data_IF_512747285144
#
_entry.id   IF_512747285144
#
_cell.length_a   1.000
_cell.length_b   1.000
_cell.length_c   1.000
_cell.angle_alpha   90.00
_cell.angle_beta   90.00
_cell.angle_gamma   90.00
#
_symmetry.space_group_name_H-M   'P 1'
#
loop_
_entity.id
_entity.type
_entity.pdbx_description
1 polymer ?
#
# COMPACT_ATOMS: atom_id res chain seq x y z
N UNK A 1 -30.79 -14.78 -37.15
CA UNK A 1 -31.86 -14.38 -37.80
C UNK A 1 -32.66 -15.00 -38.34
N UNK A 2 -32.62 -16.69 -38.88
CA UNK A 2 -34.05 -17.20 -39.97
C UNK A 2 -34.97 -17.08 -38.53
N UNK A 3 -34.70 -17.33 -36.98
CA UNK A 3 -35.79 -17.39 -36.63
C UNK A 3 -37.10 -16.75 -35.42
N UNK A 4 -36.74 -15.54 -35.78
CA UNK A 4 -37.25 -14.56 -34.70
C UNK A 4 -39.11 -14.02 -35.36
N UNK A 5 -38.59 -14.09 -36.75
CA UNK A 5 -40.02 -13.91 -37.28
C UNK A 5 -41.27 -14.77 -37.77
N UNK A 6 -41.13 -15.92 -37.69
CA UNK A 6 -42.02 -17.24 -37.85
C UNK A 6 -42.59 -17.95 -37.28
N UNK A 7 -42.17 -17.82 -35.78
CA UNK A 7 -42.99 -18.92 -34.65
C UNK A 7 -44.35 -18.76 -34.20
N UNK A 8 -45.23 -18.46 -34.74
CA UNK A 8 -46.64 -18.14 -34.06
C UNK A 8 -47.42 -19.38 -33.46
N UNK A 9 -47.26 -20.53 -34.37
CA UNK A 9 -48.29 -21.72 -33.63
C UNK A 9 -47.46 -22.86 -33.23
N UNK A 10 -47.93 -23.88 -32.13
CA UNK A 10 -46.79 -25.20 -31.83
C UNK A 10 -46.57 -25.85 -33.34
N UNK A 11 -47.55 -25.91 -34.44
CA UNK A 11 -46.96 -26.33 -35.57
C UNK A 11 -45.29 -25.90 -35.88
N UNK A 12 -45.86 -24.10 -35.97
CA UNK A 12 -44.14 -23.74 -36.84
C UNK A 12 -42.73 -23.83 -35.66
N UNK A 13 -43.00 -24.08 -34.44
CA UNK A 13 -42.16 -24.54 -33.22
C UNK A 13 -41.70 -26.32 -33.42
N UNK A 14 -42.47 -27.06 -34.18
CA UNK A 14 -42.42 -28.57 -34.73
C UNK A 14 -41.69 -28.58 -35.53
N UNK A 15 -41.68 -28.06 -37.12
CA UNK A 15 -41.05 -27.61 -37.87
C UNK A 15 -39.84 -27.17 -37.80
N UNK A 16 -39.37 -26.41 -36.62
CA UNK A 16 -38.10 -26.09 -36.15
C UNK A 16 -37.67 -26.88 -34.98
N UNK A 17 -37.85 -28.50 -34.73
CA UNK A 17 -37.67 -28.89 -33.71
C UNK A 17 -36.02 -29.59 -33.49
N UNK A 18 -35.84 -29.76 -34.71
CA UNK A 18 -34.08 -30.09 -34.72
C UNK A 18 -33.27 -29.16 -33.99
N UNK A 19 -33.21 -27.89 -34.90
CA UNK A 19 -32.43 -27.08 -35.12
C UNK A 19 -32.78 -26.17 -33.67
N UNK A 20 -34.15 -26.38 -32.82
CA UNK A 20 -34.09 -25.59 -31.50
C UNK A 20 -33.42 -26.80 -30.91
N UNK A 21 -33.89 -28.26 -30.60
CA UNK A 21 -32.80 -29.33 -29.73
C UNK A 21 -31.30 -29.14 -30.09
N UNK A 22 -30.78 -28.93 -30.78
CA UNK A 22 -29.28 -28.79 -31.37
C UNK A 22 -29.07 -27.47 -30.64
N UNK A 23 -30.07 -26.49 -30.61
CA UNK A 23 -29.20 -25.12 -29.89
C UNK A 23 -29.30 -25.29 -28.27
N UNK A 24 -30.30 -26.14 -28.16
CA UNK A 24 -30.28 -26.31 -26.41
C UNK A 24 -29.38 -27.51 -26.20
N UNK A 25 -29.00 -28.23 -26.79
CA UNK A 25 -27.32 -28.98 -26.55
C UNK A 25 -26.58 -28.64 -26.77
N UNK A 26 -26.30 -27.43 -26.72
CA UNK A 26 -25.16 -26.80 -27.49
C UNK A 26 -24.96 -25.81 -26.23
N UNK A 27 -26.07 -24.76 -26.00
CA UNK A 27 -26.60 -23.64 -25.14
C UNK A 27 -27.91 -23.57 -24.68
N UNK A 28 -28.02 -24.21 -23.53
CA UNK A 28 -28.98 -24.01 -23.03
C UNK A 28 -29.78 -23.18 -22.57
N UNK A 29 -28.99 -22.17 -21.90
CA UNK A 29 -28.91 -20.86 -21.34
C UNK A 29 -29.08 -19.83 -21.99
N UNK A 30 -28.80 -19.46 -23.59
CA UNK A 30 -28.31 -18.91 -24.48
C UNK A 30 -29.54 -18.07 -24.57
N UNK A 31 -30.12 -16.08 -24.47
CA UNK A 31 -30.82 -15.87 -24.89
C UNK A 31 -32.36 -16.41 -25.73
N UNK A 32 -32.06 -16.79 -27.09
CA UNK A 32 -32.46 -16.98 -27.94
C UNK A 32 -33.51 -18.22 -27.42
N UNK A 33 -33.06 -19.27 -26.94
CA UNK A 33 -33.62 -20.51 -26.33
C UNK A 33 -34.61 -19.96 -25.45
N UNK A 34 -33.90 -19.19 -24.44
CA UNK A 34 -35.06 -18.23 -23.63
C UNK A 34 -36.54 -17.52 -24.36
N UNK A 35 -36.19 -16.42 -24.92
CA UNK A 35 -36.72 -16.11 -26.26
C UNK A 35 -37.67 -16.57 -26.85
N UNK A 36 -37.78 -18.25 -27.25
CA UNK A 36 -38.15 -18.67 -27.97
C UNK A 36 -39.18 -19.96 -26.48
N UNK A 37 -38.68 -19.81 -25.55
CA UNK A 37 -39.58 -20.78 -24.39
C UNK A 37 -40.32 -19.58 -23.74
N UNK A 38 -40.06 -18.20 -24.15
CA UNK A 38 -41.03 -17.26 -23.58
C UNK A 38 -42.48 -17.28 -24.69
N UNK A 39 -42.02 -17.51 -26.15
CA UNK A 39 -43.03 -17.46 -26.68
C UNK A 39 -43.83 -18.88 -27.23
N UNK A 40 -43.26 -20.00 -27.07
CA UNK A 40 -43.37 -21.25 -27.00
C UNK A 40 -44.93 -21.87 -26.12
N UNK A 41 -44.44 -20.99 -24.67
CA UNK A 41 -44.74 -21.65 -23.38
C UNK A 41 -46.84 -21.24 -23.64
N UNK A 42 -47.04 -20.24 -23.78
CA UNK A 42 -48.43 -19.49 -23.68
C UNK A 42 -49.00 -20.38 -24.94
N UNK A 43 -48.57 -21.03 -26.27
CA UNK A 43 -49.06 -21.76 -26.58
C UNK A 43 -49.16 -23.41 -26.72
N UNK A 44 -48.66 -23.71 -25.77
CA UNK A 44 -48.60 -25.03 -25.52
C UNK A 44 -49.61 -25.16 -24.15
N UNK A 45 -49.45 -23.91 -23.13
CA UNK A 45 -50.61 -24.16 -21.99
C UNK A 45 -52.31 -24.04 -22.55
N UNK A 46 -52.42 -22.93 -23.54
CA UNK A 46 -53.47 -22.63 -24.45
C UNK A 46 -54.32 -24.51 -25.20
N UNK A 47 -52.90 -25.18 -25.56
CA UNK A 47 -53.51 -26.02 -26.12
C UNK A 47 -53.60 -27.28 -24.68
N UNK A 48 -52.85 -27.21 -23.69
CA UNK A 48 -52.97 -27.99 -22.93
C UNK A 48 -54.08 -27.61 -21.94
N UNK A 49 -54.90 -26.56 -21.86
CA UNK A 49 -55.94 -26.16 -21.40
C UNK A 49 -57.13 -26.63 -22.34
N UNK A 50 -57.43 -26.78 -23.56
CA UNK A 50 -58.01 -27.73 -24.54
C UNK A 50 -58.39 -28.98 -23.85
N UNK A 51 -57.26 -29.40 -24.17
CA UNK A 51 -57.14 -30.87 -24.00
C UNK A 51 -57.87 -31.73 -22.44
N UNK A 52 -57.74 -30.74 -21.81
CA UNK A 52 -57.97 -31.21 -20.52
C UNK A 52 -59.91 -30.61 -20.47
N UNK A 53 -59.93 -29.72 -21.08
CA UNK A 53 -61.63 -29.15 -20.84
C UNK A 53 -62.58 -30.18 -22.20
N UNK A 54 -62.29 -30.73 -23.29
CA UNK A 54 -62.83 -31.07 -24.14
C UNK A 54 -62.16 -32.29 -25.06
N UNK A 55 -60.65 -32.83 -24.60
CA UNK A 55 -60.15 -33.80 -25.05
C UNK A 55 -59.91 -34.70 -24.22
N UNK A 56 -59.32 -35.72 -25.02
CA UNK A 56 -59.13 -37.05 -24.07
C UNK A 56 -57.62 -37.55 -23.97
N UNK A 57 -57.44 -39.29 -23.44
CA UNK A 57 -55.65 -39.32 -23.17
C UNK A 57 -55.48 -39.27 -24.05
N UNK A 58 -55.61 -39.94 -25.30
CA UNK A 58 -55.06 -39.90 -26.65
C UNK A 58 -54.45 -38.39 -27.19
N UNK A 59 -55.18 -37.14 -27.46
CA UNK A 59 -55.07 -36.18 -27.46
C UNK A 59 -53.75 -35.21 -26.54
N UNK A 60 -53.44 -35.61 -25.56
CA UNK A 60 -52.51 -35.15 -23.58
C UNK A 60 -51.19 -36.53 -24.18
N UNK A 61 -51.00 -37.19 -25.32
CA UNK A 61 -50.04 -38.39 -25.80
C UNK A 61 -49.69 -38.08 -27.07
N UNK A 62 -50.49 -37.43 -27.54
CA UNK A 62 -50.03 -36.63 -29.06
C UNK A 62 -49.05 -35.42 -28.97
N UNK A 63 -50.38 -34.57 -27.49
CA UNK A 63 -49.17 -33.32 -27.29
C UNK A 63 -47.64 -33.75 -27.00
N UNK A 64 -47.13 -34.92 -25.92
CA UNK A 64 -46.44 -35.30 -25.21
C UNK A 64 -45.28 -35.63 -26.39
N UNK A 65 -46.26 -36.80 -27.34
CA UNK A 65 -44.99 -37.26 -28.16
C UNK A 65 -44.54 -35.88 -29.46
N UNK A 66 -45.58 -34.97 -29.62
CA UNK A 66 -45.11 -34.10 -30.39
C UNK A 66 -44.22 -32.97 -29.91
N UNK A 67 -44.20 -32.55 -28.99
CA UNK A 67 -43.63 -31.36 -28.95
C UNK A 67 -42.80 -32.12 -27.16
N UNK A 68 -42.29 -33.10 -26.60
CA UNK A 68 -41.34 -33.27 -25.54
C UNK A 68 -40.04 -33.01 -25.94
N UNK A 69 -39.69 -33.21 -26.93
CA UNK A 69 -38.34 -32.58 -27.43
C UNK A 69 -38.19 -30.99 -27.77
N UNK A 70 -39.24 -30.39 -27.57
CA UNK A 70 -39.19 -29.22 -27.47
C UNK A 70 -39.35 -28.29 -26.07
N UNK A 71 -40.31 -29.43 -25.42
CA UNK A 71 -40.71 -28.78 -24.00
C UNK A 71 -39.44 -28.98 -23.41
N UNK A 72 -38.16 -30.09 -23.93
CA UNK A 72 -36.80 -30.62 -23.07
C UNK A 72 -36.24 -29.37 -23.49
N UNK A 73 -36.10 -28.82 -24.74
CA UNK A 73 -35.14 -27.72 -25.05
C UNK A 73 -35.58 -26.87 -24.93
N UNK A 74 -36.47 -26.10 -24.12
CA UNK A 74 -36.83 -24.81 -23.54
C UNK A 74 -37.36 -25.23 -21.94
N UNK A 75 -36.61 -26.21 -21.24
CA UNK A 75 -36.58 -26.58 -20.02
C UNK A 75 -38.23 -26.42 -19.64
N UNK A 76 -39.08 -26.57 -20.13
CA UNK A 76 -40.17 -26.80 -19.96
C UNK A 76 -41.06 -28.43 -19.24
N UNK A 77 -39.44 -28.59 -18.37
CA UNK A 77 -40.45 -29.82 -17.65
C UNK A 77 -41.55 -30.24 -16.51
N UNK A 78 -41.69 -29.45 -16.09
CA UNK A 78 -43.22 -29.14 -15.12
C UNK A 78 -44.14 -29.44 -16.10
N UNK A 79 -44.61 -28.18 -17.36
CA UNK A 79 -45.07 -28.77 -18.39
C UNK A 79 -45.41 -29.96 -18.83
N UNK A 80 -43.99 -30.72 -19.29
CA UNK A 80 -44.17 -31.59 -19.95
C UNK A 80 -44.89 -32.99 -19.06
N UNK A 81 -44.29 -32.84 -18.15
CA UNK A 81 -44.93 -33.94 -16.55
C UNK A 81 -46.32 -33.37 -16.66
N UNK A 82 -47.02 -32.26 -16.43
CA UNK A 82 -48.54 -32.15 -16.55
C UNK A 82 -48.93 -32.60 -17.67
N UNK A 83 -48.48 -32.55 -19.18
CA UNK A 83 -48.72 -32.89 -20.00
C UNK A 83 -48.91 -34.67 -20.38
N UNK A 84 -48.13 -34.96 -20.08
CA UNK A 84 -47.77 -36.67 -19.93
C UNK A 84 -48.95 -37.22 -18.78
N UNK A 85 -49.12 -36.58 -17.72
CA UNK A 85 -50.21 -37.30 -16.42
C UNK A 85 -51.49 -36.87 -16.75
N UNK A 86 -51.67 -35.59 -17.85
CA UNK A 86 -53.34 -35.45 -18.09
C UNK A 86 -53.84 -36.43 -18.52
N UNK A 87 -55.86 -36.56 -17.86
CA UNK A 87 -56.15 -37.94 -17.81
C UNK A 87 -56.47 -38.66 -16.87
N UNK A 88 -55.17 -38.89 -16.66
CA UNK A 88 -54.36 -40.34 -15.78
C UNK A 88 -55.09 -39.83 -14.89
N UNK A 89 -55.81 -40.79 -13.67
CA UNK A 89 -56.45 -41.19 -12.61
C UNK A 89 -55.72 -42.40 -11.59
N UNK A 90 -56.11 -42.07 -10.02
CA UNK A 90 -55.60 -43.64 -9.31
C UNK A 90 -54.46 -44.26 -9.68
N UNK A 91 -54.66 -45.38 -9.75
CA UNK A 91 -52.97 -46.47 -9.96
C UNK A 91 -52.56 -46.34 -11.23
N UNK A 92 -53.17 -45.98 -12.29
CA UNK A 92 -52.58 -45.89 -13.95
C UNK A 92 -51.69 -44.33 -13.63
N UNK A 93 -52.66 -43.52 -13.27
CA UNK A 93 -51.24 -42.41 -12.52
C UNK A 93 -49.88 -42.26 -11.47
N UNK A 94 -49.98 -42.73 -10.73
CA UNK A 94 -49.05 -43.55 -9.78
C UNK A 94 -48.03 -44.43 -11.01
N UNK A 95 -48.33 -45.27 -11.31
CA UNK A 95 -47.82 -46.29 -12.43
C UNK A 95 -46.89 -45.35 -13.27
N UNK A 96 -47.56 -44.36 -14.10
CA UNK A 96 -46.82 -43.35 -14.97
C UNK A 96 -45.93 -42.67 -13.73
N UNK A 97 -45.89 -41.91 -13.00
CA UNK A 97 -45.06 -40.97 -12.41
C UNK A 97 -44.12 -42.33 -11.75
N UNK A 98 -44.23 -43.73 -11.02
CA UNK A 98 -43.15 -44.55 -10.81
C UNK A 98 -42.35 -45.06 -11.93
N UNK A 99 -42.77 -44.92 -13.07
CA UNK A 99 -42.13 -45.06 -14.17
C UNK A 99 -41.02 -44.17 -14.49
N UNK A 100 -41.41 -42.99 -15.02
CA UNK A 100 -40.96 -41.72 -15.09
C UNK A 100 -39.83 -41.56 -14.09
N UNK A 101 -40.16 -41.53 -13.16
CA UNK A 101 -39.34 -41.47 -11.30
C UNK A 101 -37.99 -42.28 -11.74
N UNK A 102 -38.61 -43.52 -12.33
CA UNK A 102 -37.26 -44.92 -11.86
C UNK A 102 -36.19 -45.17 -13.48
N UNK A 103 -36.91 -44.05 -14.66
CA UNK A 103 -36.07 -43.79 -15.55
C UNK A 103 -35.10 -42.57 -15.43
N UNK A 104 -35.37 -41.61 -15.32
CA UNK A 104 -35.08 -40.93 -14.77
C UNK A 104 -33.71 -40.99 -13.53
N UNK A 105 -33.96 -41.57 -12.31
CA UNK A 105 -33.17 -42.30 -11.79
C UNK A 105 -32.10 -43.30 -12.19
N UNK A 106 -32.54 -43.97 -13.03
CA UNK A 106 -31.49 -44.92 -13.61
C UNK A 106 -30.58 -44.23 -14.54
N UNK A 107 -31.34 -42.98 -15.13
CA UNK A 107 -30.09 -42.06 -15.80
C UNK A 107 -29.24 -41.48 -15.32
N UNK A 108 -29.72 -40.50 -13.97
CA UNK A 108 -29.03 -40.27 -13.21
C UNK A 108 -27.79 -40.96 -12.66
N UNK A 109 -28.18 -42.32 -12.29
CA UNK A 109 -27.36 -42.83 -11.21
C UNK A 109 -25.86 -43.84 -12.15
N UNK A 110 -26.35 -43.99 -13.21
CA UNK A 110 -25.74 -44.04 -14.63
C UNK A 110 -24.55 -43.30 -15.16
N UNK A 111 -25.01 -41.76 -14.88
CA UNK A 111 -24.21 -40.52 -15.12
C UNK A 111 -22.97 -40.82 -14.46
N UNK A 112 -23.68 -40.80 -13.26
CA UNK A 112 -23.16 -40.67 -11.81
C UNK A 112 -21.97 -41.44 -11.75
N UNK A 113 -22.10 -42.79 -12.17
CA UNK A 113 -21.37 -43.90 -11.95
C UNK A 113 -20.02 -43.33 -13.21
N UNK A 114 -20.01 -43.03 -14.37
CA UNK A 114 -19.10 -42.70 -15.68
C UNK A 114 -19.67 -41.08 -15.46
N UNK A 115 -18.73 -40.25 -14.32
CA UNK A 115 -18.78 -38.86 -13.69
C UNK A 115 -17.42 -38.56 -15.20
N UNK A 116 -18.01 -37.17 -15.57
CA UNK A 116 -16.94 -36.62 -17.15
C UNK A 116 -17.46 -35.38 -16.84
N UNK A 117 -16.98 -34.57 -16.31
CA UNK A 117 -17.26 -32.72 -15.61
C UNK A 117 -16.87 -31.89 -16.59
N UNK A 118 -16.00 -32.37 -17.75
CA UNK A 118 -15.65 -31.68 -18.41
C UNK A 118 -16.18 -31.62 -19.56
N UNK A 119 -17.10 -32.56 -20.14
CA UNK A 119 -17.71 -33.26 -20.66
C UNK A 119 -19.52 -32.30 -21.04
N UNK A 120 -19.75 -31.19 -21.61
CA UNK A 120 -20.95 -30.18 -21.73
C UNK A 120 -22.10 -31.40 -22.12
N UNK A 121 -21.54 -32.30 -23.04
CA UNK A 121 -23.33 -33.00 -23.34
C UNK A 121 -23.51 -34.25 -22.17
N UNK A 122 -22.96 -34.41 -21.22
CA UNK A 122 -23.14 -35.48 -20.55
C UNK A 122 -23.33 -34.11 -19.43
N UNK A 123 -23.10 -33.14 -18.68
CA UNK A 123 -23.92 -32.22 -17.74
C UNK A 123 -24.85 -31.98 -18.46
N UNK A 124 -25.28 -31.45 -19.47
CA UNK A 124 -26.61 -31.40 -20.41
C UNK A 124 -27.42 -32.14 -19.97
N UNK A 125 -27.35 -33.59 -20.08
CA UNK A 125 -27.79 -34.32 -20.08
C UNK A 125 -28.73 -34.92 -18.22
N UNK A 126 -26.94 -34.91 -17.76
CA UNK A 126 -27.52 -35.28 -16.18
C UNK A 126 -28.24 -34.15 -15.96
N UNK A 127 -28.11 -32.54 -16.51
CA UNK A 127 -29.44 -31.40 -15.91
C UNK A 127 -30.69 -32.02 -16.34
N UNK A 128 -31.20 -32.24 -17.21
CA UNK A 128 -32.39 -32.18 -18.15
C UNK A 128 -32.93 -33.69 -17.05
N UNK A 129 -32.23 -34.64 -16.81
CA UNK A 129 -32.90 -35.57 -15.70
C UNK A 129 -33.02 -34.70 -14.15
N UNK A 130 -32.08 -34.29 -13.88
CA UNK A 130 -32.38 -33.47 -12.69
C UNK A 130 -33.53 -32.74 -12.68
N UNK A 131 -33.70 -32.13 -13.55
CA UNK A 131 -34.94 -30.94 -13.95
C UNK A 131 -36.34 -32.05 -14.12
N UNK A 132 -36.41 -33.06 -14.72
CA UNK A 132 -37.35 -34.19 -15.30
C UNK A 132 -37.94 -34.47 -13.80
N UNK A 133 -37.07 -34.84 -12.74
CA UNK A 133 -37.34 -35.80 -11.32
C UNK A 133 -37.74 -34.20 -10.60
N UNK A 134 -37.42 -33.31 -10.76
CA UNK A 134 -37.73 -32.33 -9.82
C UNK A 134 -39.24 -31.78 -10.04
N UNK A 135 -39.45 -32.26 -11.53
CA UNK A 135 -41.14 -32.19 -12.01
C UNK A 135 -41.89 -32.91 -10.92
N UNK A 136 -41.45 -34.06 -11.63
CA UNK A 136 -41.73 -35.70 -10.66
C UNK A 136 -42.17 -35.08 -9.09
N UNK A 137 -41.04 -34.48 -8.57
CA UNK A 137 -41.26 -34.41 -6.71
C UNK A 137 -42.14 -33.64 -6.17
N UNK A 138 -43.14 -32.84 -7.44
CA UNK A 138 -44.21 -32.09 -7.02
C UNK A 138 -45.22 -33.63 -6.60
N UNK A 139 -45.17 -34.55 -7.39
CA UNK A 139 -46.37 -35.79 -7.18
C UNK A 139 -45.94 -36.28 -6.26
N UNK A 140 -44.81 -36.84 -5.39
CA UNK A 140 -44.39 -38.09 -4.69
C UNK A 140 -43.46 -37.38 -3.96
N UNK A 141 -43.62 -37.80 -2.76
CA UNK A 141 -42.30 -37.32 -1.83
C UNK A 141 -41.20 -38.03 -1.81
N UNK A 142 -41.47 -39.27 -1.92
CA UNK A 142 -40.24 -39.96 -2.13
C UNK A 142 -39.36 -39.85 -3.44
N UNK A 143 -39.75 -39.52 -4.41
CA UNK A 143 -39.21 -38.53 -5.25
C UNK A 143 -38.11 -37.24 -4.87
N UNK A 144 -38.67 -36.60 -4.01
CA UNK A 144 -38.44 -35.27 -3.63
C UNK A 144 -36.82 -35.73 -2.64
N UNK A 145 -36.85 -36.67 -1.96
CA UNK A 145 -35.95 -37.07 -0.74
C UNK A 145 -34.72 -37.51 -1.62
N UNK A 146 -34.59 -38.48 -3.18
CA UNK A 146 -34.15 -38.81 -3.64
C UNK A 146 -33.39 -37.16 -4.63
N UNK A 147 -34.34 -36.37 -5.31
CA UNK A 147 -33.85 -35.50 -6.02
C UNK A 147 -33.03 -34.55 -5.20
N UNK A 148 -32.92 -33.98 -3.71
CA UNK A 148 -31.88 -33.38 -2.65
C UNK A 148 -30.89 -34.17 -2.44
N UNK A 149 -30.58 -35.18 -2.41
CA UNK A 149 -29.74 -36.24 -2.58
C UNK A 149 -28.28 -36.18 -3.86
N UNK A 150 -29.50 -36.23 -4.87
CA UNK A 150 -28.57 -35.80 -6.25
C UNK A 150 -28.15 -34.47 -6.47
N UNK A 151 -29.23 -33.51 -6.27
CA UNK A 151 -28.13 -32.49 -6.09
C UNK A 151 -26.93 -32.04 -5.03
N UNK A 152 -27.07 -33.06 -4.07
CA UNK A 152 -26.25 -32.30 -2.94
C UNK A 152 -24.87 -33.53 -3.42
N UNK A 153 -24.93 -34.33 -4.12
CA UNK A 153 -23.78 -35.26 -4.55
C UNK A 153 -23.25 -34.58 -5.66
N UNK A 154 -24.06 -33.72 -6.66
CA UNK A 154 -23.74 -32.88 -8.24
C UNK A 154 -22.81 -31.75 -7.28
N UNK A 155 -23.58 -30.92 -6.28
CA UNK A 155 -23.26 -29.75 -6.01
C UNK A 155 -21.62 -30.12 -5.19
N UNK A 156 -21.26 -31.00 -4.51
CA UNK A 156 -19.85 -31.41 -4.28
C UNK A 156 -18.87 -31.57 -5.03
N UNK A 157 -19.82 -32.36 -5.92
CA UNK A 157 -18.53 -32.90 -7.43
C UNK A 157 -17.84 -31.32 -7.61
N UNK A 158 -18.91 -30.79 -8.81
CA UNK A 158 -18.26 -29.33 -8.87
C UNK A 158 -17.38 -28.36 -8.16
N UNK A 159 -18.24 -27.94 -6.76
CA UNK A 159 -17.47 -27.76 -5.73
C UNK A 159 -16.21 -27.98 -5.68
N UNK A 160 -15.77 -29.33 -5.20
CA UNK A 160 -14.88 -29.91 -5.05
C UNK A 160 -13.66 -29.51 -6.33
N UNK A 161 -14.34 -29.57 -7.64
CA UNK A 161 -13.75 -29.19 -8.76
C UNK A 161 -13.62 -27.48 -8.70
N UNK A 162 -14.40 -26.89 -8.64
CA UNK A 162 -13.78 -25.39 -8.22
C UNK A 162 -12.66 -25.12 -7.49
N UNK A 163 -12.72 -25.21 -6.26
CA UNK A 163 -12.17 -25.35 -5.29
C UNK A 163 -10.52 -26.04 -5.69
N UNK A 164 -10.24 -27.28 -6.61
CA UNK A 164 -9.06 -27.58 -6.98
C UNK A 164 -8.58 -26.74 -8.14
N UNK A 165 -9.32 -25.97 -8.92
CA UNK A 165 -9.35 -25.09 -10.12
C UNK A 165 -8.73 -23.54 -9.86
N UNK A 166 -9.37 -23.54 -8.00
CA UNK A 166 -9.03 -22.15 -7.66
C UNK A 166 -7.75 -22.47 -6.98
N UNK A 167 -6.83 -23.62 -6.31
CA UNK A 167 -5.68 -23.82 -5.81
C UNK A 167 -4.62 -23.77 -7.17
N UNK A 168 -5.04 -23.77 -8.37
CA UNK A 168 -4.62 -23.51 -9.61
C UNK A 168 -4.58 -22.08 -10.28
N UNK A 169 -4.85 -20.98 -9.46
CA UNK A 169 -5.25 -19.66 -9.98
C UNK A 169 -5.67 -19.69 -11.21
N UNK A 170 -6.73 -20.14 -11.34
CA UNK A 170 -7.67 -20.40 -12.56
C UNK A 170 -8.82 -20.30 -12.29
N UNK A 171 -9.19 -18.96 -12.23
CA UNK A 171 -10.19 -18.09 -11.25
C UNK A 171 -11.47 -18.68 -12.55
N UNK A 172 -11.96 -18.01 -13.84
CA UNK A 172 -12.48 -18.07 -14.60
C UNK A 172 -12.92 -19.77 -15.02
N UNK A 173 -12.30 -20.28 -14.52
CA UNK A 173 -12.85 -21.51 -14.13
C UNK A 173 -13.67 -22.55 -13.51
N UNK A 174 -12.68 -22.14 -12.53
CA UNK A 174 -13.61 -22.30 -10.82
C UNK A 174 -14.63 -21.34 -11.14
N UNK A 175 -15.14 -20.39 -11.30
CA UNK A 175 -16.28 -19.92 -11.90
C UNK A 175 -17.18 -20.45 -12.51
N UNK A 176 -16.56 -20.79 -13.56
CA UNK A 176 -17.75 -21.92 -14.41
C UNK A 176 -18.28 -22.79 -13.76
N UNK A 177 -17.87 -23.51 -12.91
CA UNK A 177 -18.43 -25.00 -12.24
C UNK A 177 -19.21 -24.48 -11.17
N UNK A 178 -18.91 -22.73 -10.57
CA UNK A 178 -19.92 -22.24 -9.42
C UNK A 178 -20.93 -22.86 -10.14
N UNK A 179 -21.07 -21.95 -11.46
CA UNK A 179 -22.01 -21.41 -12.39
C UNK A 179 -22.84 -22.68 -12.72
N UNK A 180 -22.40 -23.79 -12.78
CA UNK A 180 -22.72 -25.10 -13.04
C UNK A 180 -23.20 -25.86 -11.72
N UNK A 181 -23.09 -25.55 -10.75
CA UNK A 181 -23.78 -25.78 -9.44
C UNK A 181 -24.92 -24.61 -8.95
N UNK A 182 -24.87 -23.71 -9.05
CA UNK A 182 -26.57 -22.69 -9.58
C UNK A 182 -27.19 -23.78 -10.26
N UNK A 183 -26.89 -24.18 -11.85
CA UNK A 183 -27.86 -24.91 -12.79
C UNK A 183 -28.62 -26.25 -11.75
N UNK A 184 -27.62 -27.06 -11.33
CA UNK A 184 -28.15 -27.88 -10.36
C UNK A 184 -28.90 -28.08 -9.31
N UNK A 185 -28.51 -26.87 -8.15
CA UNK A 185 -29.07 -26.54 -7.28
C UNK A 185 -29.30 -24.91 -6.69
N UNK A 186 -30.06 -24.47 -7.69
CA UNK A 186 -30.40 -22.58 -7.04
C UNK A 186 -30.46 -22.24 -5.89
N UNK A 187 -29.81 -21.18 -5.42
CA UNK A 187 -29.79 -20.60 -4.47
C UNK A 187 -29.28 -20.87 -2.96
N UNK A 188 -28.52 -21.85 -3.16
CA UNK A 188 -27.61 -22.71 -2.34
C UNK A 188 -26.96 -21.85 -1.67
N UNK A 189 -26.88 -21.67 -0.22
CA UNK A 189 -25.67 -20.71 0.31
C UNK A 189 -24.36 -20.84 0.22
N UNK A 190 -24.16 -21.89 0.27
CA UNK A 190 -22.22 -22.12 0.09
C UNK A 190 -21.81 -21.85 -1.17
N UNK A 191 -22.69 -21.42 -2.38
CA UNK A 191 -22.27 -21.18 -3.50
C UNK A 191 -21.81 -19.48 -3.49
N UNK A 192 -22.58 -18.94 -2.61
CA UNK A 192 -22.12 -17.44 -2.27
C UNK A 192 -20.25 -17.20 -0.93
N UNK A 193 -20.53 -18.09 -0.20
CA UNK A 193 -19.11 -18.24 0.54
C UNK A 193 -17.92 -19.00 -0.75
N UNK A 194 -18.12 -20.06 -1.92
CA UNK A 194 -17.16 -20.06 -2.85
C UNK A 194 -16.75 -18.92 -3.26
N UNK A 195 -18.01 -18.38 -4.34
CA UNK A 195 -17.46 -17.09 -4.69
C UNK A 195 -16.90 -15.95 -4.48
N UNK A 196 -17.04 -15.72 -3.15
CA UNK A 196 -16.11 -14.78 -1.83
C UNK A 196 -14.84 -15.39 -2.15
N UNK A 197 -14.63 -16.54 -1.94
CA UNK A 197 -13.56 -17.14 -1.56
C UNK A 197 -12.54 -17.22 -3.04
N UNK A 198 -13.62 -17.28 -4.58
CA UNK A 198 -12.96 -17.46 -5.62
C UNK A 198 -12.32 -16.04 -5.91
N UNK A 199 -13.21 -14.63 -5.41
CA UNK A 199 -12.86 -13.15 -5.51
C UNK A 199 -11.65 -12.89 -4.67
N UNK A 200 -11.72 -13.05 -3.78
CA UNK A 200 -10.49 -12.86 -2.47
C UNK A 200 -9.17 -13.62 -2.64
N UNK A 201 -9.12 -14.68 -3.58
CA UNK A 201 -7.91 -15.20 -4.11
C UNK A 201 -7.46 -14.37 -5.39
N UNK A 202 -8.47 -14.07 -6.16
CA UNK A 202 -8.21 -13.00 -7.53
C UNK A 202 -7.65 -11.95 -6.96
N UNK A 203 -7.97 -11.35 -5.63
CA UNK A 203 -7.58 -10.21 -5.61
C UNK A 203 -6.15 -10.27 -4.99
N UNK A 204 -5.57 -11.44 -4.02
CA UNK A 204 -4.58 -11.37 -3.67
C UNK A 204 -3.71 -12.04 -4.50
N UNK A 205 -3.90 -12.63 -5.63
CA UNK A 205 -3.00 -13.03 -6.29
C UNK A 205 -2.83 -11.74 -7.32
N UNK A 206 -3.72 -10.76 -8.03
CA UNK A 206 -2.85 -9.30 -8.43
C UNK A 206 -2.10 -8.84 -7.07
N UNK A 207 -2.60 -8.87 -6.27
CA UNK A 207 -1.86 -7.90 -5.51
C UNK A 207 -0.73 -8.46 -5.46
N UNK A 208 -0.38 -9.49 -5.02
CA UNK A 208 1.37 -10.14 -5.51
C UNK A 208 1.54 -9.97 -6.78
N UNK A 209 1.39 -10.15 -7.57
CA UNK A 209 1.61 -10.14 -9.45
C UNK A 209 2.24 -8.74 -9.14
N UNK A 210 1.82 -7.30 -8.85
CA UNK A 210 1.97 -6.02 -7.82
C UNK A 210 2.94 -5.35 -7.67
N UNK A 211 2.92 -6.17 -6.77
CA UNK A 211 4.00 -6.43 -5.68
C UNK A 211 5.30 -6.70 -6.33
N UNK A 212 5.55 -7.79 -6.90
CA UNK A 212 6.60 -8.20 -7.44
C UNK A 212 7.12 -7.33 -8.64
N UNK A 213 6.12 -6.92 -9.67
CA UNK A 213 6.28 -5.77 -10.44
C UNK A 213 6.89 -4.63 -9.62
N UNK A 214 6.41 -4.65 -8.55
CA UNK A 214 6.76 -2.94 -7.96
C UNK A 214 8.39 -2.97 -7.07
N UNK A 215 8.56 -4.64 -6.82
CA UNK A 215 9.97 -5.22 -6.09
C UNK A 215 11.13 -4.73 -7.64
N UNK A 216 10.46 -5.04 -8.51
CA UNK A 216 11.59 -4.97 -9.80
C UNK A 216 11.81 -3.51 -10.13
N UNK A 217 10.65 -2.59 -10.19
CA UNK A 217 10.90 -1.34 -10.57
C UNK A 217 11.82 -0.47 -9.61
N UNK A 218 11.37 -1.08 -8.41
CA UNK A 218 12.14 -0.20 -7.06
C UNK A 218 13.85 -0.41 -7.41
N UNK A 219 13.93 -2.13 -7.78
CA UNK A 219 15.46 -2.48 -8.54
C UNK A 219 15.66 -1.67 -9.79
N UNK A 220 15.47 -1.40 -10.60
CA UNK A 220 15.82 -0.55 -11.61
C UNK A 220 15.67 1.01 -10.75
N UNK A 221 15.01 1.50 -10.07
CA UNK A 221 15.01 2.90 -9.93
C UNK A 221 16.68 3.16 -9.27
N UNK A 222 16.43 2.60 -7.82
CA UNK A 222 17.66 2.22 -7.17
C UNK A 222 19.51 2.44 -8.07
N UNK A 223 19.07 1.01 -8.79
CA UNK A 223 20.17 0.86 -9.63
C UNK A 223 21.06 2.49 -10.83
N UNK A 224 19.51 2.93 -11.24
CA UNK A 224 19.23 4.31 -11.47
C UNK A 224 19.66 5.65 -10.91
N UNK A 225 19.81 5.16 -9.65
CA UNK A 225 19.99 6.48 -8.44
C UNK A 225 18.95 7.31 -8.64
N UNK A 226 17.65 7.03 -9.39
CA UNK A 226 16.29 7.81 -8.92
C UNK A 226 15.75 8.13 -7.63
N UNK A 227 16.20 8.74 -6.36
CA UNK A 227 15.87 8.18 -5.28
C UNK A 227 14.31 8.29 -4.90
N UNK A 228 14.20 9.89 -5.96
CA UNK A 228 12.60 10.44 -5.21
C UNK A 228 11.44 8.97 -5.99
N UNK A 229 11.74 8.33 -6.77
CA UNK A 229 10.65 7.52 -7.35
C UNK A 229 11.28 6.15 -6.32
N UNK A 230 12.51 5.84 -6.03
CA UNK A 230 12.70 4.81 -5.48
C UNK A 230 12.11 4.89 -4.08
N UNK A 231 12.61 5.95 -3.62
CA UNK A 231 11.11 6.10 -2.09
C UNK A 231 10.16 5.98 -2.09
N UNK A 232 9.47 6.48 -2.90
CA UNK A 232 7.70 6.98 -3.18
C UNK A 232 7.51 5.29 -3.77
N UNK A 233 8.04 4.26 -4.52
CA UNK A 233 7.67 3.26 -4.18
C UNK A 233 8.13 2.46 -2.91
N UNK A 234 8.81 2.66 -2.66
CA UNK A 234 9.32 1.81 -0.91
C UNK A 234 8.24 2.24 -0.23
N UNK A 235 7.62 3.47 0.21
CA UNK A 235 6.62 3.49 0.91
C UNK A 235 5.31 2.63 0.51
N UNK A 236 5.43 2.03 -1.12
CA UNK A 236 3.61 1.68 -1.60
C UNK A 236 4.12 0.19 -1.47
N UNK A 237 5.71 -0.36 -1.22
CA UNK A 237 5.54 -1.39 -1.11
C UNK A 237 5.53 -1.94 0.92
N UNK A 238 5.66 -0.66 1.77
CA UNK A 238 5.40 -0.86 2.97
C UNK A 238 4.25 -0.99 3.29
N UNK A 239 3.38 -0.10 2.70
CA UNK A 239 2.06 -0.73 2.56
C UNK A 239 1.23 -1.88 2.02
N UNK A 240 2.09 -2.55 1.28
CA UNK A 240 1.22 -3.66 0.73
C UNK A 240 2.14 -4.75 1.14
N UNK A 241 3.20 -4.91 1.54
CA UNK A 241 4.22 -5.70 2.42
C UNK A 241 4.14 -6.04 3.80
N UNK A 242 3.79 -7.22 4.37
CA UNK A 242 4.00 -7.01 5.79
C UNK A 242 5.24 -6.68 6.36
N UNK A 243 5.33 -5.57 7.12
CA UNK A 243 6.70 -5.01 8.07
C UNK A 243 7.61 -6.38 8.60
N UNK A 244 7.58 -7.40 9.00
CA UNK A 244 8.15 -8.55 9.22
C UNK A 244 8.78 -8.98 8.17
N UNK A 245 8.57 -8.76 6.74
CA UNK A 245 8.79 -9.22 5.51
C UNK A 245 10.32 -8.65 5.64
N UNK A 246 11.35 -10.00 4.81
CA UNK A 246 12.77 -9.79 4.85
C UNK A 246 13.04 -9.03 3.77
N UNK A 247 12.28 -8.38 2.58
CA UNK A 247 12.51 -7.28 1.41
C UNK A 247 12.49 -5.70 2.27
N UNK A 248 11.30 -5.77 3.44
CA UNK A 248 11.22 -4.54 3.91
C UNK A 248 12.14 -4.23 4.64
N UNK A 249 12.43 -5.19 5.83
CA UNK A 249 13.44 -5.03 6.43
C UNK A 249 14.96 -5.00 6.50
N UNK A 250 15.39 -5.39 5.45
CA UNK A 250 16.68 -5.82 4.99
C UNK A 250 17.02 -5.27 3.75
N UNK A 251 16.28 -5.99 2.27
CA UNK A 251 17.09 -5.99 1.16
C UNK A 251 16.69 -4.49 0.69
N UNK A 252 15.35 -3.58 0.40
CA UNK A 252 14.62 -2.76 -0.05
C UNK A 252 15.43 -1.21 0.97
N UNK A 253 15.82 -1.74 2.25
CA UNK A 253 16.72 -0.38 2.58
C UNK A 253 18.15 -0.54 2.05
N UNK A 254 19.00 -1.47 1.95
CA UNK A 254 19.89 -1.68 1.51
C UNK A 254 20.02 -1.13 -0.07
N UNK A 255 19.31 -1.49 -0.70
CA UNK A 255 19.76 -0.86 -2.06
C UNK A 255 19.60 0.49 -1.78
N UNK A 256 18.48 0.94 -1.56
CA UNK A 256 18.35 2.28 -1.36
C UNK A 256 19.28 3.20 -0.81
N UNK A 257 20.05 2.48 0.63
CA UNK A 257 21.33 3.23 0.81
C UNK A 257 21.94 3.31 -0.01
N UNK A 258 22.85 1.83 -0.83
CA UNK A 258 23.53 1.93 -1.96
C UNK A 258 23.47 3.05 -3.25
N UNK A 259 22.70 3.26 -3.40
CA UNK A 259 21.84 4.41 -4.07
C UNK A 259 21.85 5.80 -3.74
N UNK A 260 22.09 5.92 -2.23
CA UNK A 260 22.30 7.37 -1.49
C UNK A 260 23.40 7.65 -1.24
N UNK A 261 24.73 6.47 -1.50
CA UNK A 261 25.73 6.44 -1.29
C UNK A 261 26.76 6.45 -2.69
N UNK A 262 26.20 6.28 -3.55
CA UNK A 262 26.49 6.50 -5.28
C UNK A 262 26.17 8.25 -5.46
N UNK A 263 24.69 8.99 -4.78
CA UNK A 263 24.76 10.19 -5.61
C UNK A 263 25.50 10.83 -3.96
N UNK A 264 25.59 10.41 -3.16
CA UNK A 264 26.70 11.29 -2.46
C UNK A 264 27.67 11.47 -2.96
N UNK A 265 27.98 10.48 -3.44
CA UNK A 265 30.06 10.69 -3.93
C UNK A 265 29.87 11.42 -5.03
N UNK A 266 28.53 11.08 -6.09
CA UNK A 266 28.27 12.30 -7.08
C UNK A 266 28.74 13.98 -7.01
N UNK A 267 27.65 13.82 -5.30
CA UNK A 267 27.27 15.48 -5.41
C UNK A 267 29.30 15.80 -4.29
N UNK A 268 29.90 15.11 -4.00
CA UNK A 268 31.42 15.27 -3.75
C UNK A 268 32.11 15.32 -4.87
N UNK A 269 31.93 14.53 -5.84
CA UNK A 269 32.78 15.14 -7.27
C UNK A 269 32.11 16.54 -7.70
N UNK A 270 30.99 16.50 -7.17
CA UNK A 270 30.68 18.25 -8.02
C UNK A 270 31.28 19.42 -6.79
N UNK A 271 32.24 19.07 -5.90
CA UNK A 271 32.30 19.56 -4.73
C UNK A 271 31.14 20.40 -3.31
N UNK A 272 29.82 19.61 -3.80
CA UNK A 272 28.64 19.85 -3.09
C UNK A 272 28.65 18.90 -1.71
N UNK A 273 29.74 19.32 -0.72
CA UNK A 273 29.95 18.67 0.68
C UNK A 273 28.58 18.35 1.15
N UNK A 274 27.92 19.62 1.77
CA UNK A 274 26.47 19.73 2.11
C UNK A 274 25.79 19.03 1.69
N UNK A 275 25.22 18.73 0.81
CA UNK A 275 24.41 17.39 -0.05
C UNK A 275 24.90 16.43 -0.25
N UNK A 276 26.58 16.22 0.01
CA UNK A 276 26.77 14.87 0.12
C UNK A 276 26.78 13.84 1.24
N UNK A 277 27.09 14.74 2.57
CA UNK A 277 26.76 14.61 3.73
C UNK A 277 25.31 13.79 4.07
N UNK A 278 24.56 15.16 3.67
CA UNK A 278 23.02 14.88 3.86
C UNK A 278 22.50 13.43 3.35
N UNK A 279 23.10 13.37 1.69
CA UNK A 279 22.11 11.95 1.40
C UNK A 279 23.40 10.79 2.35
N UNK A 280 24.59 11.12 2.60
CA UNK A 280 25.82 9.78 3.19
C UNK A 280 24.32 9.21 4.68
N UNK A 281 23.76 10.66 5.45
CA UNK A 281 23.02 10.54 6.74
C UNK A 281 21.83 9.83 6.48
N UNK A 282 21.31 10.18 5.63
CA UNK A 282 19.82 9.52 4.97
C UNK A 282 20.24 7.94 4.89
N UNK A 283 21.07 7.58 3.76
CA UNK A 283 21.54 6.48 3.53
C UNK A 283 21.80 5.22 4.51
N UNK A 284 22.63 5.50 6.17
CA UNK A 284 22.66 5.37 6.96
C UNK A 284 21.36 5.29 7.74
N UNK A 285 20.58 6.22 7.94
CA UNK A 285 19.19 5.94 8.51
C UNK A 285 18.58 4.55 8.14
N UNK A 286 18.88 4.44 6.58
CA UNK A 286 18.07 3.10 6.08
C UNK A 286 19.18 1.70 6.12
N UNK A 287 20.58 2.08 6.15
CA UNK A 287 21.23 0.97 6.19
C UNK A 287 22.45 1.24 7.43
N UNK A 288 22.68 1.40 8.60
CA UNK A 288 23.30 1.35 9.73
C UNK A 288 24.91 0.87 9.82
N UNK A 289 25.15 -0.86 9.06
CA UNK A 289 25.83 -1.64 8.97
C UNK A 289 26.60 -1.20 6.92
N UNK A 290 26.30 -0.51 6.19
CA UNK A 290 26.63 0.49 5.35
C UNK A 290 28.17 0.90 5.40
N UNK A 291 29.62 -0.49 4.96
CA UNK A 291 30.35 0.30 5.43
C UNK A 291 30.86 1.40 4.26
N UNK A 292 30.31 1.51 3.26
CA UNK A 292 30.66 2.77 1.86
C UNK A 292 30.36 3.85 2.33
N UNK A 293 29.26 3.95 3.04
CA UNK A 293 28.13 5.41 3.95
C UNK A 293 29.09 5.07 5.16
N UNK A 294 29.68 4.24 5.77
CA UNK A 294 29.67 5.14 7.15
C UNK A 294 31.77 5.35 6.41
N UNK A 295 32.68 4.86 5.70
CA UNK A 295 33.45 5.34 5.50
C UNK A 295 33.43 6.93 4.99
N UNK A 296 32.77 7.62 4.44
CA UNK A 296 32.35 8.48 3.56
C UNK A 296 31.93 9.90 4.21
N UNK A 297 31.08 9.61 5.25
CA UNK A 297 30.44 10.18 6.60
C UNK A 297 31.52 11.45 7.02
N UNK A 298 32.59 10.83 7.60
CA UNK A 298 33.30 11.67 8.33
C UNK A 298 33.94 12.53 7.40
N UNK A 299 34.79 12.34 5.95
CA UNK A 299 35.23 12.67 5.22
C UNK A 299 34.36 13.83 4.70
N UNK A 300 33.12 13.88 4.24
CA UNK A 300 32.18 14.72 3.51
C UNK A 300 31.81 15.71 4.76
N UNK A 301 31.59 15.39 5.77
CA UNK A 301 31.22 15.80 7.13
C UNK A 301 32.42 16.97 7.25
N UNK A 302 33.11 16.75 7.51
CA UNK A 302 34.88 17.14 7.81
C UNK A 302 34.79 18.39 5.91
N UNK A 303 34.74 18.13 5.25
CA UNK A 303 34.60 18.75 3.94
C UNK A 303 33.37 20.10 3.85
N UNK A 304 32.28 19.28 4.45
CA UNK A 304 31.01 20.39 4.45
C UNK A 304 31.33 21.40 5.97
N UNK A 305 31.90 21.35 6.68
CA UNK A 305 32.87 21.69 7.69
C UNK A 305 33.81 22.89 7.23
N UNK A 306 34.55 22.80 6.52
CA UNK A 306 35.42 23.84 5.69
C UNK A 306 34.34 24.83 4.91
N UNK A 307 33.42 24.66 4.56
CA UNK A 307 32.33 25.30 3.79
C UNK A 307 32.15 26.43 4.75
N UNK A 308 31.52 26.03 5.86
CA UNK A 308 30.34 26.27 7.09
C UNK A 308 31.48 27.31 7.47
N UNK A 309 32.44 26.96 8.71
CA UNK A 309 33.88 27.68 9.09
C UNK A 309 34.15 28.93 8.23
N UNK A 310 34.59 28.17 7.06
CA UNK A 310 35.33 29.33 6.30
C UNK A 310 34.41 30.82 6.23
N UNK A 311 33.21 30.72 5.80
CA UNK A 311 31.73 31.61 5.93
C UNK A 311 32.09 32.61 7.03
N UNK A 312 32.16 31.58 8.49
CA UNK A 312 31.93 31.92 9.77
C UNK A 312 33.29 33.30 9.91
N UNK A 313 34.25 31.93 9.52
CA UNK A 313 35.68 33.19 9.77
C UNK A 313 35.41 34.66 8.89
N UNK A 314 34.80 34.77 7.78
CA UNK A 314 35.03 36.10 6.72
C UNK A 314 33.74 37.09 7.81
N UNK A 315 33.07 36.53 8.49
CA UNK A 315 31.82 37.65 8.85
C UNK A 315 31.72 37.54 10.50
N UNK A 316 31.89 36.84 11.19
CA UNK A 316 31.67 36.82 12.19
C UNK A 316 32.82 37.39 13.16
N UNK A 317 32.88 38.59 14.70
CA UNK A 317 34.33 38.59 15.58
C UNK A 317 33.64 37.59 16.69
N UNK A 318 32.37 36.64 16.76
CA UNK A 318 32.81 35.76 18.15
C UNK A 318 32.02 34.51 17.12
N UNK A 319 32.73 33.18 17.73
CA UNK A 319 32.61 31.95 17.63
C UNK A 319 31.91 31.12 18.51
N UNK A 320 30.99 30.21 17.98
CA UNK A 320 30.18 29.33 19.03
C UNK A 320 31.38 28.14 19.31
N UNK A 321 30.69 27.88 20.20
CA UNK A 321 32.22 26.54 21.54
C UNK A 321 32.00 25.20 20.49
N UNK A 322 31.08 24.67 19.58
CA UNK A 322 31.35 23.74 18.57
C UNK A 322 32.66 24.03 18.07
N UNK A 323 32.66 25.32 17.85
CA UNK A 323 34.00 25.27 16.37
C UNK A 323 34.98 24.85 16.55
N UNK A 324 35.84 24.39 17.73
CA UNK A 324 36.99 23.70 17.74
C UNK A 324 36.58 22.18 17.47
N UNK A 325 35.62 21.73 17.42
CA UNK A 325 35.51 20.18 17.38
C UNK A 325 35.33 20.34 15.81
N UNK A 326 34.88 21.09 14.96
CA UNK A 326 34.59 21.08 13.42
C UNK A 326 36.41 21.44 12.93
N UNK A 327 36.94 22.41 13.64
CA UNK A 327 38.47 22.22 13.15
C UNK A 327 39.15 20.60 13.45
N UNK A 328 38.68 20.27 14.10
CA UNK A 328 39.32 19.21 15.15
C UNK A 328 38.67 17.82 13.72
N UNK A 329 37.74 17.91 13.30
CA UNK A 329 36.57 17.12 12.74
C UNK A 329 37.64 17.18 11.18
N UNK A 330 38.22 18.42 10.72
CA UNK A 330 38.29 19.04 9.52
C UNK A 330 40.36 18.43 9.65
N UNK A 331 40.72 18.58 10.94
CA UNK A 331 42.36 18.15 11.29
C UNK A 331 42.11 16.42 10.73
N UNK A 332 41.96 15.70 11.55
CA UNK A 332 41.38 14.20 11.34
C UNK A 332 40.97 13.46 10.09
N UNK A 333 39.79 14.23 9.63
CA UNK A 333 38.84 13.35 8.51
C UNK A 333 38.67 13.80 7.03
N UNK A 334 39.05 15.23 6.77
CA UNK A 334 39.41 16.22 5.09
C UNK A 334 40.76 15.47 4.82
N UNK A 335 40.76 15.54 3.45
CA UNK A 335 41.83 15.29 2.97
C UNK A 335 42.91 16.31 3.09
N UNK A 336 44.45 15.81 3.66
CA UNK A 336 45.27 16.32 3.89
C UNK A 336 45.86 17.65 2.99
N UNK A 337 45.57 17.83 1.88
CA UNK A 337 45.31 18.71 1.30
C UNK A 337 44.60 19.89 1.67
N UNK A 338 43.41 19.50 1.66
CA UNK A 338 41.86 20.49 1.87
C UNK A 338 42.03 20.80 3.82
N UNK A 339 42.61 20.10 4.47
CA UNK A 339 42.74 20.66 6.09
C UNK A 339 44.37 21.55 5.76
N UNK A 340 45.54 21.31 4.99
CA UNK A 340 46.06 22.06 5.33
C UNK A 340 45.87 23.33 4.32
N UNK A 341 44.93 23.41 3.51
CA UNK A 341 44.47 24.65 2.36
C UNK A 341 43.58 25.20 3.76
N UNK A 342 42.71 24.60 3.94
CA UNK A 342 42.28 25.48 5.44
C UNK A 342 42.35 26.08 5.83
N UNK A 343 43.71 25.32 7.30
CA UNK A 343 44.45 26.32 8.02
C UNK A 343 44.85 27.29 7.35
N UNK A 344 45.65 27.40 6.36
CA UNK A 344 46.54 28.25 5.64
C UNK A 344 45.13 29.40 5.54
N UNK A 345 44.34 29.32 4.36
CA UNK A 345 43.21 30.18 4.05
C UNK A 345 42.88 30.77 5.22
N UNK A 346 42.14 30.19 6.37
CA UNK A 346 41.43 30.73 7.40
C UNK A 346 42.38 31.48 8.19
N UNK A 347 43.68 31.56 8.29
CA UNK A 347 44.54 32.26 8.73
C UNK A 347 44.86 33.14 8.21
N UNK A 348 44.99 33.65 6.85
CA UNK A 348 45.39 34.76 6.38
C UNK A 348 43.67 35.84 6.58
N UNK A 349 42.59 34.99 6.01
CA UNK A 349 41.19 35.54 6.02
C UNK A 349 41.30 36.15 7.68
N UNK A 350 41.41 35.69 8.69
CA UNK A 350 41.96 36.15 9.66
C UNK A 350 42.73 37.53 10.07
N UNK A 351 43.91 37.25 9.69
CA UNK A 351 45.00 37.88 9.93
C UNK A 351 44.70 39.54 9.33
N UNK A 352 43.94 39.37 7.23
CA UNK A 352 43.31 40.71 7.50
C UNK A 352 42.17 41.19 7.83
N UNK A 353 41.08 40.60 8.16
CA UNK A 353 40.03 40.88 9.02
C UNK A 353 40.75 41.77 10.70
N UNK A 354 41.68 41.17 11.36
CA UNK A 354 41.92 41.85 12.16
C UNK A 354 42.56 42.56 12.05
N UNK A 355 43.64 43.04 10.85
CA UNK A 355 44.25 44.29 10.45
C UNK A 355 43.44 45.27 9.98
N UNK A 356 42.00 44.94 9.50
CA UNK A 356 40.97 45.67 8.94
C UNK A 356 40.29 46.67 10.46
N UNK A 357 40.24 45.71 11.16
CA UNK A 357 39.71 45.96 12.52
C UNK A 357 40.40 47.35 12.87
N UNK A 358 41.75 46.93 12.97
CA UNK A 358 42.78 47.45 14.02
C UNK A 358 42.39 49.24 14.15
N UNK A 359 42.16 49.82 12.65
CA UNK A 359 41.90 50.73 12.57
C UNK A 359 40.87 51.57 13.21
N UNK A 360 39.66 50.71 13.17
CA UNK A 360 38.35 51.08 13.36
C UNK A 360 37.19 50.44 14.58
N UNK A 361 38.14 49.57 15.32
CA UNK A 361 37.94 48.83 16.84
C UNK A 361 38.74 48.11 17.03
N UNK A 362 40.10 48.37 18.03
CA UNK A 362 41.34 48.22 18.28
C UNK A 362 40.93 47.12 19.67
N UNK A 363 39.86 46.79 20.07
CA UNK A 363 39.48 46.15 21.32
C UNK A 363 39.05 44.80 20.43
N UNK A 364 38.22 44.85 19.41
CA UNK A 364 37.76 44.00 18.77
C UNK A 364 39.03 43.28 17.79
N UNK A 365 39.59 44.04 17.29
CA UNK A 365 41.30 43.14 16.17
C UNK A 365 41.38 42.53 17.68
N UNK A 366 42.11 42.90 19.02
CA UNK A 366 42.69 42.16 19.82
C UNK A 366 41.79 41.45 20.45
N UNK A 367 40.46 40.91 20.40
CA UNK A 367 39.23 40.13 20.73
C UNK A 367 39.86 38.53 20.04
N UNK A 368 39.64 39.53 18.25
CA UNK A 368 39.64 38.71 17.32
C UNK A 368 40.87 37.73 17.31
N UNK A 369 42.25 38.52 17.34
CA UNK A 369 43.40 37.95 17.30
C UNK A 369 43.52 37.11 18.17
N UNK A 370 43.25 37.28 19.76
CA UNK A 370 43.62 35.98 21.02
C UNK A 370 42.56 34.87 20.66
N UNK A 371 41.27 34.86 20.13
CA UNK A 371 40.49 33.72 19.69
C UNK A 371 41.04 32.91 18.54
N UNK A 372 41.33 33.63 17.26
CA UNK A 372 41.93 33.11 16.39
C UNK A 372 43.32 32.16 16.54
N UNK A 373 44.13 32.82 17.05
CA UNK A 373 45.22 32.18 17.65
C UNK A 373 45.05 31.15 19.00
N UNK A 374 44.31 31.17 19.39
CA UNK A 374 43.38 29.80 20.13
C UNK A 374 43.52 28.58 19.37
N UNK A 375 42.82 29.13 18.12
CA UNK A 375 42.23 28.35 17.34
C UNK A 375 42.73 27.84 16.45
N UNK A 376 43.98 28.43 15.96
CA UNK A 376 44.95 27.92 15.17
C UNK A 376 46.41 28.12 15.75
N UNK A 377 46.60 27.34 16.77
CA UNK A 377 47.65 27.57 17.10
C UNK A 377 49.31 27.35 16.53
N UNK A 378 49.27 26.54 15.28
CA UNK A 378 50.18 26.68 14.39
C UNK A 378 50.31 27.53 13.67
N UNK A 379 49.66 28.73 13.63
CA UNK A 379 50.08 30.11 13.00
C UNK A 379 50.60 30.87 13.39
N UNK A 380 52.26 31.12 13.20
CA UNK A 380 52.80 31.87 13.37
C UNK A 380 52.44 33.55 13.13
N UNK A 381 51.72 33.66 12.44
CA UNK A 381 50.88 35.09 11.95
C UNK A 381 49.96 35.45 13.27
N UNK A 382 48.96 34.55 13.28
CA UNK A 382 47.56 34.62 14.51
C UNK A 382 48.58 35.09 15.68
N UNK A 383 49.91 33.94 16.03
CA UNK A 383 50.50 34.26 16.86
C UNK A 383 51.31 35.65 17.32
N UNK A 384 51.95 36.15 16.24
CA UNK A 384 52.09 37.44 16.28
C UNK A 384 51.35 38.79 16.66
N UNK A 385 49.96 38.37 15.80
CA UNK A 385 48.94 39.53 15.96
C UNK A 385 48.48 39.71 17.19
N UNK A 386 48.47 38.22 17.85
CA UNK A 386 48.11 38.25 19.00
C UNK A 386 48.68 38.95 20.41
N UNK A 387 50.38 38.93 20.10
CA UNK A 387 51.24 39.81 20.59
C UNK A 387 51.05 40.85 20.81
N UNK A 388 50.90 41.27 19.43
CA UNK A 388 51.33 42.74 19.17
C UNK A 388 49.64 43.56 19.66
N UNK A 389 48.83 42.92 19.86
CA UNK A 389 47.24 43.73 19.98
C UNK A 389 47.22 43.11 21.47
N UNK A 390 46.88 43.85 22.05
CA UNK A 390 46.94 44.03 23.91
C UNK A 390 44.97 43.94 23.69
N UNK A 391 44.15 43.31 23.85
CA UNK A 391 42.97 43.47 24.68
C UNK A 391 43.25 44.42 26.31
N UNK A 392 42.37 45.69 25.86
CA UNK A 392 41.87 46.81 26.71
C UNK A 392 41.24 45.69 27.79
N UNK A 393 41.67 45.54 29.38
CA UNK A 393 40.50 45.59 29.81
C UNK A 393 39.28 46.49 30.31
N UNK A 394 37.90 46.01 30.53
CA UNK A 394 37.01 46.72 30.57
C UNK A 394 36.83 46.82 32.02
N UNK A 395 37.64 48.31 32.05
CA UNK A 395 37.64 49.17 33.94
C UNK A 395 36.50 49.12 34.50
N UNK A 396 35.15 48.39 33.75
CA UNK A 396 33.86 48.36 34.95
C UNK A 396 33.85 47.20 35.39
N UNK A 397 34.44 45.92 34.43
CA UNK A 397 33.79 44.68 35.11
C UNK A 397 33.77 44.07 36.07
N UNK A 398 34.52 44.74 37.18
CA UNK A 398 34.41 44.27 38.53
C UNK A 398 33.11 45.02 39.11
N UNK A 399 33.10 46.47 38.97
CA UNK A 399 31.54 46.79 39.58
C UNK A 399 30.46 45.78 39.14
N UNK A 400 30.38 45.74 37.63
CA UNK A 400 29.37 45.04 37.06
C UNK A 400 29.03 43.72 38.02
N UNK A 401 30.22 43.09 37.67
CA UNK A 401 30.06 41.79 37.84
C UNK A 401 29.56 41.54 39.58
N UNK A 402 30.30 42.48 40.44
CA UNK A 402 29.67 42.52 42.35
C UNK A 402 27.95 43.29 41.68
N UNK A 403 27.29 43.96 40.75
CA UNK A 403 25.95 44.36 40.49
C UNK A 403 25.27 43.25 40.64
N UNK A 404 25.99 42.02 39.76
CA UNK A 404 24.93 40.76 39.51
C UNK A 404 25.09 39.91 40.49
N UNK A 405 26.97 39.80 40.96
CA UNK A 405 26.04 39.26 42.57
C UNK A 405 25.76 39.63 44.06
N UNK A 406 25.33 40.70 43.73
CA UNK A 406 24.86 41.55 45.01
C UNK A 406 22.85 41.65 44.47
N UNK A 407 22.64 40.50 43.01
CA UNK A 407 21.15 40.85 42.93
C UNK A 407 20.52 41.72 41.96
N UNK A 408 21.56 42.92 41.66
CA UNK A 408 21.38 44.19 41.18
C UNK A 408 20.58 44.42 39.39
N UNK A 409 20.60 43.75 39.17
CA UNK A 409 20.22 43.01 37.62
C UNK A 409 19.99 44.42 36.96
N UNK A 410 19.30 45.24 37.48
CA UNK A 410 19.10 46.58 36.36
C UNK A 410 20.03 47.56 36.56
N UNK A 411 20.93 47.33 37.52
CA UNK A 411 22.46 48.30 37.29
C UNK A 411 23.18 47.37 37.00
N UNK A 412 23.29 46.37 36.60
CA UNK A 412 23.92 45.61 35.96
C UNK A 412 23.54 45.80 34.47
N UNK A 413 22.42 46.06 33.84
CA UNK A 413 21.99 46.40 32.74
C UNK A 413 22.39 47.74 32.34
N UNK A 414 22.15 48.35 33.46
CA UNK A 414 22.76 50.30 32.67
C UNK A 414 24.07 50.00 32.25
N UNK A 415 25.03 48.85 33.27
CA UNK A 415 26.68 48.83 33.07
C UNK A 415 26.70 47.90 31.95
N UNK A 416 26.00 47.27 31.50
CA UNK A 416 26.03 46.40 30.34
C UNK A 416 25.15 47.82 28.88
N UNK A 417 24.50 48.23 29.11
CA UNK A 417 24.46 49.68 28.27
C UNK A 417 25.67 50.82 27.69
N UNK A 418 26.02 50.97 28.97
CA UNK A 418 26.87 52.12 29.22
C UNK A 418 28.66 51.40 28.62
N UNK A 419 28.69 50.60 28.86
CA UNK A 419 29.94 49.57 28.64
C UNK A 419 29.55 49.14 26.82
N UNK A 420 28.16 49.17 26.10
CA UNK A 420 27.87 48.71 24.52
C UNK A 420 29.21 49.14 23.58
N UNK A 421 29.17 50.49 23.58
CA UNK A 421 29.46 51.11 22.69
C UNK A 421 31.60 51.19 22.43
N UNK A 422 32.08 51.23 23.66
CA UNK A 422 33.84 50.82 23.70
C UNK A 422 33.28 49.50 23.98
N UNK A 423 33.31 48.54 24.32
CA UNK A 423 33.33 47.00 24.99
C UNK A 423 32.69 45.95 24.46
N UNK A 424 31.70 46.15 23.59
CA UNK A 424 30.55 45.55 22.99
C UNK A 424 31.16 44.60 22.44
N UNK A 425 32.32 44.34 21.92
CA UNK A 425 32.93 43.23 21.13
C UNK A 425 34.02 42.56 21.98
N UNK A 426 34.37 43.09 23.00
CA UNK A 426 35.27 42.70 23.96
C UNK A 426 34.58 41.55 24.85
N UNK A 427 35.71 40.06 24.88
CA UNK A 427 35.15 39.10 25.60
C UNK A 427 35.01 39.07 26.86
N UNK A 428 35.15 40.05 27.51
CA UNK A 428 34.71 40.04 28.82
C UNK A 428 33.16 40.46 29.08
N UNK A 429 32.71 41.70 28.19
CA UNK A 429 31.67 42.16 28.22
C UNK A 429 30.32 41.44 27.51
N UNK A 430 31.35 40.56 26.25
CA UNK A 430 30.48 39.63 25.84
C UNK A 430 30.16 38.46 27.11
N UNK A 431 30.90 37.66 27.78
CA UNK A 431 30.50 37.00 29.05
C UNK A 431 29.72 37.51 30.12
N UNK A 432 30.16 38.81 30.14
CA UNK A 432 28.80 39.54 30.77
C UNK A 432 27.75 39.12 30.67
N UNK A 433 27.68 39.44 29.64
CA UNK A 433 26.49 40.02 29.26
C UNK A 433 25.18 38.41 29.26
N UNK A 434 25.95 37.54 28.61
CA UNK A 434 25.74 35.69 28.81
C UNK A 434 24.90 35.69 30.34
N UNK A 435 26.07 36.31 31.23
CA UNK A 435 25.96 35.75 32.93
C UNK A 435 24.81 36.58 33.14
N UNK A 436 24.39 37.85 32.81
CA UNK A 436 23.37 39.07 32.97
C UNK A 436 22.11 38.30 32.70
N UNK A 437 21.74 37.59 31.12
CA UNK A 437 21.10 37.28 30.76
C UNK A 437 20.36 35.96 31.15
N UNK A 438 21.36 35.11 31.79
CA UNK A 438 21.06 33.97 32.51
C UNK A 438 20.73 34.40 34.01
N UNK A 439 20.97 35.09 34.67
CA UNK A 439 20.45 35.51 36.02
C UNK A 439 19.15 36.19 35.42
N UNK A 440 19.07 37.14 34.78
CA UNK A 440 17.53 37.79 34.54
C UNK A 440 16.25 36.46 34.53
N UNK A 441 16.75 35.47 33.42
CA UNK A 441 16.13 34.47 33.82
C UNK A 441 15.99 33.31 34.66
N UNK A 442 16.59 33.38 35.48
CA UNK A 442 16.99 32.45 36.61
C UNK A 442 15.51 33.56 37.54
N UNK A 443 15.96 34.74 37.84
CA UNK A 443 15.33 35.82 38.68
C UNK A 443 13.64 35.72 38.14
N UNK A 444 13.19 35.67 36.82
CA UNK A 444 12.07 35.92 36.34
C UNK A 444 11.25 34.49 36.54
N UNK A 445 11.83 32.79 36.40
CA UNK A 445 11.72 32.10 37.06
C UNK A 445 11.41 31.68 38.47
N UNK A 446 12.09 32.31 39.47
CA UNK A 446 12.01 32.64 40.99
C UNK A 446 10.42 33.35 41.18
N UNK A 447 9.97 34.58 40.24
CA UNK A 447 9.41 35.12 40.46
C UNK A 447 7.85 34.78 39.61
N UNK A 448 7.79 33.86 39.02
CA UNK A 448 6.75 32.63 38.20
C UNK A 448 6.63 31.92 39.44
N UNK A 449 7.40 31.34 39.99
CA UNK A 449 7.30 29.90 41.42
C UNK A 449 6.41 30.95 42.47
N UNK A 450 6.76 32.32 42.62
CA UNK A 450 6.37 32.89 43.91
C UNK A 450 4.70 33.56 43.44
N UNK A 451 4.66 33.79 42.13
CA UNK A 451 3.14 34.16 41.84
C UNK A 451 2.39 33.03 41.70
N UNK A 452 3.00 31.76 41.57
CA UNK A 452 1.76 30.42 41.72
C UNK A 452 1.69 30.21 43.58
N UNK A 453 2.85 30.16 44.02
CA UNK A 453 2.66 29.99 45.50
C UNK A 453 1.72 31.05 46.08
N UNK A 454 1.93 32.27 45.79
CA UNK A 454 0.73 33.10 46.63
C UNK A 454 -0.36 32.86 45.76
N UNK A 455 -0.72 32.62 44.31
CA UNK A 455 -2.22 32.09 44.32
C UNK A 455 -2.66 30.81 44.69
N UNK A 456 -1.98 29.85 45.31
CA UNK A 456 -1.68 28.65 45.70
C UNK A 456 -2.29 29.25 47.03
N UNK A 457 -1.70 30.13 47.83
CA UNK A 457 -1.94 30.66 49.27
C UNK A 457 -2.91 31.19 49.66
N UNK A 458 -3.80 31.74 48.38
CA UNK A 458 -5.02 32.81 48.02
C UNK A 458 -6.36 32.34 47.89
N UNK A 459 -6.18 30.66 47.85
CA UNK A 459 -7.47 29.94 47.78
C UNK A 459 -7.67 28.69 48.81
N UNK A 460 -7.33 29.25 50.02
CA UNK A 460 -7.43 28.91 51.34
C UNK A 460 -8.60 30.12 52.14
#
# INVERSE_FOLDING_TARGET
NIIKGQLSSLISFKDQQTVISELADLSPDSDLIQSLSIKFKPLLQKELGLIKKTGGRNDAEGLASNYSAIMIAFQLNEQLTEVKLTHLTDDARKKAITKMTNSNINDIESALANIDTDNQKWEIKLLRNIQELASLSKQDKSTGTKLIKYREQITNLYLDKAKQTLQEERFDAADGYVDTVERFAPGLETLLDTRNAISSARDESERKAKVEANKSDFKIFTEANNIAEAEKLFEQLKADIPQTDTYITSEAPRLLADSYARLAQTNAEAKDYIAAFSLVTKGLELDLTNEMLRSLKDEYQAEANISELTELFKTSLTFPTDVRLKIDQIENYASATNSSAFRKNIASILAERIDTLKSKDENAAAGLAQTAARLFPASSILASLKNELKLKPWEGLSAANAAIAAGKLTEASKMKEDAAEKFGTHPQYIGFSRLLDDKKKEAENIYKIYQQDMESAGEE
#
